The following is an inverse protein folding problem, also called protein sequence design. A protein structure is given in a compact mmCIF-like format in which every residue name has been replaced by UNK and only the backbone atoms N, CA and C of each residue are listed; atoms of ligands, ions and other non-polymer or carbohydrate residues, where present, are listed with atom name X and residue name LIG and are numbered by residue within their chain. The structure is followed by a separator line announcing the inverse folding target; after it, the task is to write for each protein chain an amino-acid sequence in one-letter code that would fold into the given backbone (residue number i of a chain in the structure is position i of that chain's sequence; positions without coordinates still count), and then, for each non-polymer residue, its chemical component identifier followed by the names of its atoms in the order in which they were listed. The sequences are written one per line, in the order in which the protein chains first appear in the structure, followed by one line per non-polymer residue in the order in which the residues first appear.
data_IF_110446155948
#
_entry.id   IF_110446155948
#
_cell.length_a   1.000
_cell.length_b   1.000
_cell.length_c   1.000
_cell.angle_alpha   90.00
_cell.angle_beta   90.00
_cell.angle_gamma   90.00
#
_symmetry.space_group_name_H-M   'P 1'
#
loop_
_entity.id
_entity.type
_entity.pdbx_description
1 polymer ?
#
# COMPACT_ATOMS: atom_id res chain seq x y z
N UNK A 1 22.28 -0.13 1.39
CA UNK A 1 22.41 1.40 0.59
C UNK A 1 22.76 1.36 -0.83
N UNK A 2 22.18 2.00 -1.17
CA UNK A 2 22.60 2.40 -3.07
C UNK A 2 23.69 3.47 -2.92
N UNK A 3 24.40 2.51 -3.53
CA UNK A 3 25.92 3.40 -4.02
C UNK A 3 25.92 3.62 -5.82
N UNK A 4 25.83 4.79 -6.20
CA UNK A 4 25.90 5.04 -7.80
C UNK A 4 26.93 4.37 -8.40
N UNK A 5 27.12 3.93 -9.33
CA UNK A 5 28.24 3.91 -10.04
C UNK A 5 27.74 4.63 -11.71
N UNK A 6 29.31 4.95 -11.98
CA UNK A 6 29.01 5.89 -13.30
C UNK A 6 28.24 5.22 -14.28
N UNK A 7 27.46 6.08 -14.61
CA UNK A 7 26.53 5.06 -16.21
C UNK A 7 25.12 5.11 -15.57
N UNK A 8 25.07 4.86 -14.39
CA UNK A 8 23.65 4.23 -13.80
C UNK A 8 23.14 4.96 -13.26
N UNK A 9 21.54 5.36 -14.39
CA UNK A 9 20.39 5.90 -14.14
C UNK A 9 19.45 5.39 -12.71
N UNK A 10 19.18 6.01 -11.88
CA UNK A 10 18.56 5.60 -10.54
C UNK A 10 16.98 6.49 -10.56
N UNK A 11 15.93 5.64 -10.80
CA UNK A 11 14.46 6.33 -10.76
C UNK A 11 14.14 5.71 -9.61
N UNK A 12 13.61 6.70 -8.58
CA UNK A 12 12.65 6.24 -7.35
C UNK A 12 11.55 6.91 -7.30
N UNK A 13 10.32 5.67 -6.94
CA UNK A 13 9.34 5.74 -7.95
C UNK A 13 7.82 5.65 -6.64
N UNK A 14 8.87 5.49 -5.17
CA UNK A 14 8.39 6.19 -3.57
C UNK A 14 7.50 4.53 -4.12
N UNK A 15 6.40 4.47 -3.43
CA UNK A 15 5.52 3.19 -2.94
C UNK A 15 4.10 3.56 -2.50
N UNK A 16 3.36 4.80 -2.26
CA UNK A 16 2.10 5.53 -2.12
C UNK A 16 2.82 6.53 -1.86
N UNK A 17 1.10 7.32 -2.04
CA UNK A 17 0.59 8.37 -1.68
C UNK A 17 1.00 8.48 0.08
N UNK A 18 1.58 9.36 0.83
CA UNK A 18 1.43 9.55 2.18
C UNK A 18 0.54 10.01 2.22
N UNK A 19 -0.32 9.02 3.46
CA UNK A 19 -1.55 9.41 4.42
C UNK A 19 -0.93 9.47 5.54
N UNK A 20 0.35 9.21 6.68
CA UNK A 20 0.51 9.80 7.51
C UNK A 20 1.83 10.51 7.51
N UNK A 21 2.21 10.87 8.47
CA UNK A 21 3.34 11.46 8.76
C UNK A 21 5.33 11.03 8.59
N UNK A 22 5.58 11.57 7.30
CA UNK A 22 7.12 11.79 7.20
C UNK A 22 8.00 12.17 7.33
N UNK A 23 9.09 11.83 7.67
CA UNK A 23 10.26 12.58 7.55
C UNK A 23 10.85 13.12 8.55
N UNK A 24 11.10 14.77 9.01
CA UNK A 24 11.30 14.88 9.31
C UNK A 24 10.06 16.02 11.10
N UNK A 25 8.56 15.61 10.14
CA UNK A 25 7.76 14.97 10.95
C UNK A 25 7.13 14.34 11.45
N UNK A 26 8.40 12.91 11.90
CA UNK A 26 8.00 12.32 12.57
C UNK A 26 8.63 11.98 14.16
N UNK A 27 8.24 11.04 15.11
CA UNK A 27 8.38 11.32 16.20
C UNK A 27 10.24 11.91 16.67
N UNK A 28 11.24 11.41 15.94
CA UNK A 28 12.75 11.30 16.02
C UNK A 28 12.86 12.12 15.24
N UNK A 29 12.09 13.23 14.46
CA UNK A 29 12.23 14.33 13.31
C UNK A 29 13.67 13.77 12.06
N UNK A 30 14.74 14.43 12.60
CA UNK A 30 15.90 14.61 11.47
C UNK A 30 16.26 12.94 11.20
N UNK A 31 16.73 11.94 12.43
CA UNK A 31 16.50 10.65 13.07
C UNK A 31 16.32 9.77 11.84
N UNK A 32 14.34 9.91 11.85
CA UNK A 32 14.01 8.89 10.67
C UNK A 32 13.95 9.07 9.47
N UNK A 33 14.70 10.46 8.94
CA UNK A 33 14.73 10.80 7.53
C UNK A 33 16.40 10.13 7.04
N UNK A 34 17.24 9.57 7.91
CA UNK A 34 18.85 9.55 7.17
C UNK A 34 19.35 8.73 6.02
N UNK A 35 18.51 7.77 5.92
CA UNK A 35 18.98 6.97 5.18
C UNK A 35 17.48 7.08 3.89
N UNK A 36 16.86 7.77 3.93
CA UNK A 36 15.85 7.99 2.72
C UNK A 36 15.71 9.15 2.53
N UNK A 37 16.36 10.31 3.02
CA UNK A 37 16.89 11.35 2.02
C UNK A 37 17.84 11.12 1.66
N UNK A 38 19.19 10.46 1.52
CA UNK A 38 20.32 9.97 1.04
C UNK A 38 19.61 9.43 -0.27
N UNK A 39 18.79 8.42 -0.31
CA UNK A 39 18.66 7.47 -1.31
C UNK A 39 17.83 8.39 -2.11
N UNK A 40 16.73 9.48 -1.94
CA UNK A 40 16.44 10.29 -2.77
C UNK A 40 17.42 11.20 -3.64
N UNK A 41 18.29 11.54 -2.85
CA UNK A 41 18.99 12.71 -3.13
C UNK A 41 20.39 11.97 -4.17
N UNK A 42 19.98 10.89 -3.97
CA UNK A 42 21.40 9.50 -4.92
C UNK A 42 20.61 9.60 -6.53
N UNK A 43 19.27 9.68 -6.49
CA UNK A 43 18.27 9.12 -7.27
C UNK A 43 18.55 10.66 -8.47
N UNK A 44 18.93 9.60 -9.69
CA UNK A 44 18.45 10.52 -10.70
C UNK A 44 16.79 10.98 -11.43
N UNK A 45 16.47 10.49 -10.84
CA UNK A 45 14.89 10.66 -11.23
C UNK A 45 13.82 10.53 -9.94
N UNK A 46 12.72 11.22 -9.47
CA UNK A 46 12.23 11.26 -8.55
C UNK A 46 10.91 10.84 -9.30
N UNK A 47 9.86 10.00 -9.21
CA UNK A 47 8.57 9.86 -10.02
C UNK A 47 7.29 9.98 -8.77
N UNK A 48 6.72 11.02 -8.24
CA UNK A 48 5.57 11.05 -8.13
C UNK A 48 4.36 11.53 -8.80
N UNK A 49 3.30 10.89 -8.35
CA UNK A 49 2.20 10.43 -9.05
C UNK A 49 0.82 11.62 -9.27
N UNK A 50 1.29 12.79 -8.37
CA UNK A 50 0.33 13.66 -8.40
C UNK A 50 1.44 14.98 -7.40
N UNK A 51 0.86 16.42 -7.68
CA UNK A 51 1.40 17.32 -7.08
C UNK A 51 1.54 17.04 -5.31
N UNK A 52 0.31 16.47 -4.80
CA UNK A 52 0.49 16.32 -3.65
C UNK A 52 1.85 15.84 -2.76
N UNK A 53 1.63 14.43 -3.25
CA UNK A 53 2.67 13.65 -3.00
C UNK A 53 4.59 14.30 -3.22
N UNK A 54 4.40 14.48 -4.20
CA UNK A 54 5.67 15.83 -4.16
C UNK A 54 5.89 16.76 -3.48
N UNK A 55 5.25 17.78 -3.53
CA UNK A 55 4.78 18.72 -2.53
C UNK A 55 5.76 18.14 -1.12
N UNK A 56 4.56 16.91 -0.69
CA UNK A 56 5.28 16.32 0.82
C UNK A 56 6.31 15.93 0.77
N UNK A 57 6.53 15.17 -0.28
CA UNK A 57 8.40 14.19 -0.31
C UNK A 57 9.28 15.14 -0.48
N UNK A 58 9.19 16.17 -1.16
CA UNK A 58 10.25 17.51 -1.38
C UNK A 58 10.49 18.36 -0.17
N UNK A 59 9.54 18.41 0.87
CA UNK A 59 9.38 18.95 2.02
C UNK A 59 9.99 18.31 3.62
N UNK A 60 8.83 17.33 3.46
CA UNK A 60 9.47 16.25 4.68
C UNK A 60 10.56 15.56 4.67
N UNK A 61 11.16 15.65 3.85
CA UNK A 61 13.02 14.86 3.33
C UNK A 61 13.61 15.70 2.97
N UNK A 62 13.44 17.05 3.28
CA UNK A 62 14.13 18.37 3.17
C UNK A 62 15.05 18.20 1.62
N UNK A 63 14.17 17.59 0.89
CA UNK A 63 15.12 17.53 -0.16
C UNK A 63 14.85 19.19 -1.52
N UNK A 64 14.28 20.02 -1.15
CA UNK A 64 13.91 21.27 -1.62
C UNK A 64 15.04 21.79 -1.57
N UNK A 65 15.92 22.61 -2.66
CA UNK A 65 17.75 23.23 -2.88
C UNK A 65 18.23 22.25 -2.98
N UNK A 66 18.26 21.15 -2.11
CA UNK A 66 19.10 19.95 -2.12
C UNK A 66 19.40 18.83 -3.12
N UNK A 67 18.02 18.66 -3.51
CA UNK A 67 18.02 17.61 -4.91
C UNK A 67 18.00 18.06 -5.86
N UNK A 68 19.07 17.30 -7.24
CA UNK A 68 19.67 17.97 -8.16
C UNK A 68 19.16 17.05 -9.12
N UNK A 69 18.82 16.01 -9.29
CA UNK A 69 17.87 15.62 -10.39
C UNK A 69 16.87 15.64 -10.83
N UNK A 70 15.83 14.94 -11.36
CA UNK A 70 14.54 15.64 -12.14
C UNK A 70 13.37 14.74 -11.53
N UNK A 71 12.70 15.17 -10.97
CA UNK A 71 11.36 15.43 -10.78
C UNK A 71 10.16 14.90 -12.09
N UNK A 72 9.63 13.94 -11.56
CA UNK A 72 8.52 13.92 -12.89
C UNK A 72 7.26 13.13 -12.06
N UNK A 73 6.23 14.30 -13.08
CA UNK A 73 5.06 14.10 -12.25
C UNK A 73 4.17 12.95 -13.52
N UNK A 74 4.08 11.96 -12.78
CA UNK A 74 2.98 10.90 -14.06
C UNK A 74 2.29 10.06 -13.11
N UNK A 75 1.36 9.49 -13.39
CA UNK A 75 0.66 8.49 -12.32
C UNK A 75 1.58 7.17 -12.02
N UNK A 76 0.94 6.37 -11.23
CA UNK A 76 2.08 5.09 -10.72
C UNK A 76 1.37 4.55 -12.11
N UNK A 77 2.66 3.85 -12.84
CA UNK A 77 2.74 2.66 -13.71
C UNK A 77 1.38 1.59 -13.36
N UNK A 78 2.02 1.32 -11.87
CA UNK A 78 1.31 -0.30 -11.91
C UNK A 78 -0.46 0.07 -12.05
N UNK A 79 -0.78 0.94 -12.11
CA UNK A 79 -2.15 1.79 -12.33
C UNK A 79 -2.25 1.96 -13.85
N UNK A 80 -1.92 1.76 -14.59
CA UNK A 80 -2.28 0.97 -15.88
C UNK A 80 -3.03 0.26 -15.98
N UNK A 81 -3.13 -1.04 -15.45
CA UNK A 81 -4.14 -2.09 -15.79
C UNK A 81 -5.60 -1.38 -15.29
N UNK A 82 -5.89 -0.05 -14.66
CA UNK A 82 -7.13 0.30 -14.38
C UNK A 82 -7.85 0.86 -15.82
N UNK A 83 -6.77 0.80 -16.51
CA UNK A 83 -7.46 1.53 -18.55
C UNK A 83 -7.57 0.35 -18.92
N UNK A 84 -6.94 -0.91 -18.81
CA UNK A 84 -7.24 -2.23 -19.28
C UNK A 84 -8.72 -2.90 -18.89
N UNK A 85 -9.67 -2.96 -20.05
CA UNK A 85 -10.99 -3.14 -19.63
C UNK A 85 -11.01 -4.80 -20.18
N UNK A 86 -10.58 -4.89 -21.17
CA UNK A 86 -9.88 -6.93 -21.28
C UNK A 86 -9.65 -7.32 -20.30
N UNK A 87 -7.94 -7.23 -19.61
CA UNK A 87 -7.69 -7.41 -18.18
C UNK A 87 -8.34 -7.61 -17.03
N UNK A 88 -9.21 -6.60 -16.71
CA UNK A 88 -10.69 -6.34 -15.87
C UNK A 88 -11.96 -7.29 -16.13
N UNK A 89 -12.49 -7.72 -17.15
CA UNK A 89 -13.41 -8.83 -17.46
C UNK A 89 -12.39 -9.96 -17.60
N UNK A 90 -11.40 -10.62 -17.44
CA UNK A 90 -10.37 -11.37 -17.72
C UNK A 90 -10.18 -11.78 -15.99
N UNK A 91 -9.84 -11.20 -14.79
CA UNK A 91 -9.95 -10.94 -13.86
C UNK A 91 -11.15 -11.77 -13.27
N UNK A 92 -12.58 -10.83 -13.50
CA UNK A 92 -13.52 -10.70 -12.92
C UNK A 92 -13.88 -12.79 -13.38
N UNK A 93 -13.69 -12.93 -14.38
CA UNK A 93 -14.15 -13.79 -15.11
C UNK A 93 -13.21 -15.02 -13.95
N UNK A 94 -12.33 -15.10 -13.87
CA UNK A 94 -11.18 -16.03 -13.28
C UNK A 94 -11.77 -16.22 -11.71
N UNK A 95 -12.14 -15.25 -10.87
CA UNK A 95 -12.44 -14.96 -9.53
C UNK A 95 -13.89 -15.76 -9.53
N UNK A 96 -14.93 -15.40 -10.38
CA UNK A 96 -15.98 -15.48 -10.49
C UNK A 96 -16.49 -14.43 -9.59
N UNK A 97 -16.18 -13.04 -10.50
CA UNK A 97 -16.94 -11.90 -10.01
C UNK A 97 -17.53 -11.51 -10.76
N UNK A 98 -18.49 -12.35 -11.75
CA UNK A 98 -19.31 -12.04 -12.93
C UNK A 98 -20.74 -11.89 -12.14
N UNK A 99 -21.41 -10.82 -12.44
CA UNK A 99 -23.10 -10.91 -11.93
C UNK A 99 -22.97 -10.13 -10.49
N UNK A 100 -21.73 -10.09 -9.97
CA UNK A 100 -21.95 -9.58 -8.54
C UNK A 100 -21.51 -8.63 -7.97
N UNK A 101 -21.85 -7.65 -7.38
CA UNK A 101 -21.05 -6.65 -6.61
C UNK A 101 -19.50 -7.00 -5.90
N UNK A 102 -18.71 -6.31 -5.87
CA UNK A 102 -17.61 -6.83 -5.06
C UNK A 102 -16.62 -6.17 -4.41
N UNK A 103 -16.75 -6.08 -3.22
CA UNK A 103 -15.68 -5.46 -2.39
C UNK A 103 -14.67 -6.17 -2.31
N UNK A 104 -13.18 -5.23 -1.55
CA UNK A 104 -12.37 -5.57 -1.45
C UNK A 104 -11.73 -5.08 0.14
N UNK A 105 -11.41 -5.97 1.08
CA UNK A 105 -11.32 -5.54 2.46
C UNK A 105 -9.77 -6.26 2.81
N UNK A 106 -9.06 -4.77 2.70
CA UNK A 106 -7.53 -5.36 2.93
C UNK A 106 -7.31 -4.57 4.02
N UNK A 107 -7.41 -4.46 5.12
CA UNK A 107 -7.30 -3.68 6.61
C UNK A 107 -5.30 -3.94 6.90
N UNK A 108 -4.71 -3.16 7.15
CA UNK A 108 -3.28 -3.20 7.81
C UNK A 108 -3.40 -3.78 9.11
N UNK A 109 -2.24 -4.06 9.27
CA UNK A 109 -2.24 -4.53 10.80
C UNK A 109 -2.07 -3.49 12.15
N UNK A 110 -1.82 -3.66 13.52
CA UNK A 110 -1.77 -2.80 14.47
C UNK A 110 -1.03 -3.38 15.11
N UNK A 111 0.16 -2.51 15.78
CA UNK A 111 1.09 -3.10 16.53
C UNK A 111 2.49 -2.04 15.98
N UNK A 112 3.39 -2.39 16.72
CA UNK A 112 4.68 -2.01 17.08
C UNK A 112 5.66 -2.66 16.11
N UNK A 113 6.65 -2.00 15.07
CA UNK A 113 7.76 -2.94 14.25
C UNK A 113 8.81 -3.38 14.91
N UNK A 114 8.46 -2.70 15.99
CA UNK A 114 9.87 -3.19 17.38
C UNK A 114 9.39 -4.31 18.02
N UNK A 115 8.34 -4.77 18.19
CA UNK A 115 7.77 -5.38 19.78
C UNK A 115 7.12 -6.79 18.86
N UNK A 116 6.81 -6.97 17.71
CA UNK A 116 6.41 -7.98 16.79
C UNK A 116 5.02 -8.24 17.00
N UNK A 117 4.59 -7.49 18.10
CA UNK A 117 3.41 -7.87 18.36
C UNK A 117 1.89 -6.89 17.84
N UNK A 118 0.91 -7.57 17.64
CA UNK A 118 -0.14 -7.51 17.57
C UNK A 118 -1.06 -7.38 18.83
N UNK A 119 -0.71 -5.75 19.72
CA UNK A 119 -1.47 -5.70 20.98
C UNK A 119 -2.81 -6.53 20.76
N UNK A 120 -2.97 -7.65 21.68
CA UNK A 120 -3.85 -8.42 21.90
C UNK A 120 -5.55 -7.98 21.71
N UNK A 121 -6.20 -9.01 20.90
CA UNK A 121 -7.68 -8.83 20.65
C UNK A 121 -7.78 -7.71 18.88
N UNK A 122 -7.23 -7.84 18.54
CA UNK A 122 -7.02 -7.49 17.02
C UNK A 122 -7.54 -8.63 16.20
N UNK A 123 -6.95 -9.37 16.20
CA UNK A 123 -7.59 -10.76 15.50
C UNK A 123 -8.52 -10.90 15.92
N UNK A 124 -9.18 -10.61 16.87
CA UNK A 124 -10.98 -10.90 17.40
C UNK A 124 -11.27 -9.63 16.76
N UNK A 125 -11.22 -8.78 16.54
CA UNK A 125 -12.10 -7.70 16.10
C UNK A 125 -12.09 -7.94 14.26
N UNK A 126 -10.92 -8.30 14.11
CA UNK A 126 -10.75 -8.90 12.89
C UNK A 126 -12.30 -9.93 12.36
N UNK A 127 -12.23 -10.99 13.20
CA UNK A 127 -13.15 -11.92 13.20
C UNK A 127 -14.49 -11.44 13.45
N UNK A 128 -15.23 -10.74 14.27
CA UNK A 128 -16.32 -10.07 14.60
C UNK A 128 -16.56 -9.12 13.69
N UNK A 129 -16.11 -8.43 12.93
CA UNK A 129 -15.97 -7.69 11.53
C UNK A 129 -15.97 -8.21 10.30
N UNK A 130 -15.92 -9.47 10.35
CA UNK A 130 -16.01 -10.00 9.03
C UNK A 130 -17.19 -11.03 9.25
N UNK A 131 -17.45 -11.45 10.51
CA UNK A 131 -18.99 -12.19 10.57
C UNK A 131 -19.76 -11.30 10.17
N UNK A 132 -19.83 -10.14 10.89
CA UNK A 132 -21.01 -8.72 10.85
C UNK A 132 -20.84 -8.49 9.02
N UNK A 133 -19.44 -8.82 8.42
CA UNK A 133 -19.77 -8.22 7.09
C UNK A 133 -20.62 -9.54 6.47
N UNK A 134 -20.11 -10.31 6.63
CA UNK A 134 -20.93 -11.87 5.90
C UNK A 134 -22.18 -12.11 6.27
N UNK A 135 -23.31 -11.56 7.41
CA UNK A 135 -24.37 -11.55 7.94
C UNK A 135 -24.90 -10.17 7.24
N UNK A 136 -24.21 -9.41 6.42
CA UNK A 136 -24.72 -7.93 5.71
C UNK A 136 -24.62 -8.19 4.26
N UNK A 137 -23.59 -8.84 4.03
CA UNK A 137 -23.87 -9.00 2.24
C UNK A 137 -25.11 -10.52 2.11
N UNK A 138 -25.46 -9.62 0.34
CA UNK A 138 -26.65 -10.78 -0.12
C UNK A 138 -25.67 -11.56 -0.99
N UNK A 139 -26.77 -12.86 -1.22
CA UNK A 139 -26.30 -13.82 -2.43
C UNK A 139 -25.55 -12.71 -3.90
N UNK A 140 -25.85 -11.39 -4.01
CA UNK A 140 -25.40 -10.93 -5.42
C UNK A 140 -24.31 -10.03 -5.32
N UNK A 141 -23.57 -10.10 -3.57
CA UNK A 141 -22.49 -9.87 -3.34
C UNK A 141 -21.31 -10.48 -2.90
N UNK A 142 -20.53 -10.34 -3.17
CA UNK A 142 -18.80 -10.88 -2.52
C UNK A 142 -17.58 -10.13 -2.09
N UNK A 143 -17.28 -10.00 -1.17
CA UNK A 143 -16.50 -9.59 -0.19
C UNK A 143 -15.08 -10.45 -0.40
N UNK A 144 -13.83 -9.93 -1.18
CA UNK A 144 -12.51 -10.58 -0.82
C UNK A 144 -11.76 -9.86 -0.43
N UNK A 145 -11.39 -10.78 0.95
CA UNK A 145 -10.50 -10.16 2.40
C UNK A 145 -8.87 -10.86 1.85
N UNK A 146 -7.81 -9.79 1.51
CA UNK A 146 -6.76 -9.96 2.04
C UNK A 146 -5.97 -9.20 3.37
N UNK A 147 -6.06 -10.20 4.28
CA UNK A 147 -5.23 -9.56 5.77
C UNK A 147 -3.35 -9.76 5.55
N UNK A 148 -2.85 -8.92 6.28
CA UNK A 148 -1.68 -8.44 6.45
C UNK A 148 -0.65 -9.74 6.58
N UNK A 149 0.53 -10.26 6.25
CA UNK A 149 1.07 -11.20 6.54
C UNK A 149 1.16 -11.53 7.83
N UNK A 150 1.60 -10.54 8.81
CA UNK A 150 1.83 -10.76 10.42
C UNK A 150 0.32 -10.98 11.20
N UNK A 151 -0.77 -10.81 10.17
CA UNK A 151 -2.42 -11.03 10.73
C UNK A 151 -3.01 -12.67 10.00
N UNK A 152 -2.78 -12.68 8.87
CA UNK A 152 -2.94 -13.82 7.39
C UNK A 152 -3.39 -15.15 8.45
N UNK A 153 -2.05 -15.35 9.09
CA UNK A 153 -1.88 -17.07 9.89
C UNK A 153 -3.10 -17.09 10.95
N UNK A 154 -3.55 -16.16 11.40
CA UNK A 154 -4.13 -16.00 12.88
C UNK A 154 -5.99 -15.94 12.52
N UNK A 155 -6.29 -15.13 11.48
CA UNK A 155 -7.53 -15.07 11.07
C UNK A 155 -7.88 -15.95 10.24
N UNK A 156 -8.43 -17.55 10.33
CA UNK A 156 -8.83 -17.95 8.99
C UNK A 156 -10.22 -17.57 8.72
N UNK A 157 -9.98 -17.46 7.51
CA UNK A 157 -11.16 -16.69 6.11
C UNK A 157 -11.81 -17.72 5.72
N UNK A 158 -12.25 -19.11 6.53
CA UNK A 158 -13.11 -20.03 6.41
C UNK A 158 -14.46 -20.08 6.83
N UNK A 159 -15.68 -20.75 5.83
CA UNK A 159 -17.10 -20.97 7.01
C UNK A 159 -18.00 -19.68 6.50
N UNK A 160 -17.15 -18.89 5.79
CA UNK A 160 -18.69 -17.49 5.48
C UNK A 160 -18.97 -17.77 4.33
N UNK A 161 -20.07 -17.14 3.86
CA UNK A 161 -20.91 -17.53 2.98
C UNK A 161 -20.71 -16.39 1.88
N UNK A 162 -20.48 -15.05 2.06
CA UNK A 162 -20.08 -14.21 0.83
C UNK A 162 -18.60 -13.68 0.83
N UNK A 163 -17.86 -14.32 2.13
CA UNK A 163 -16.31 -13.82 2.34
C UNK A 163 -15.51 -14.85 1.45
N UNK A 164 -14.48 -14.34 0.85
CA UNK A 164 -13.24 -15.16 -0.06
C UNK A 164 -12.43 -14.57 0.37
N UNK A 165 -11.10 -15.95 0.83
CA UNK A 165 -9.66 -15.24 0.83
C UNK A 165 -9.16 -14.07 -0.63
N UNK A 166 -8.61 -13.32 -1.22
CA UNK A 166 -8.07 -13.23 -1.66
C UNK A 166 -6.93 -14.19 -2.55
N UNK A 167 -7.35 -14.50 -3.42
CA UNK A 167 -5.95 -15.32 -3.90
C UNK A 167 -4.60 -15.25 -3.82
N UNK A 168 -3.55 -15.85 -3.69
CA UNK A 168 -1.84 -15.43 -3.74
C UNK A 168 -1.60 -15.43 -4.95
#
# INVERSE_FOLDING_TARGET
YFIRREGQVYLNTWHGTPLKTLGKKMAMGIQDMSNMQRNFLHSSYLLHPNRYTMDHMMEDYNLNHLYTGKVILSGYPRNAIFWDKDAAAAVRKQYGMDGKETFAYMPTWRGAMSSGANKGGYEAEVRDLLTKFDSALTDKQIMYVNLHPLVKDKVPIEGYKHIVKFPD
#
